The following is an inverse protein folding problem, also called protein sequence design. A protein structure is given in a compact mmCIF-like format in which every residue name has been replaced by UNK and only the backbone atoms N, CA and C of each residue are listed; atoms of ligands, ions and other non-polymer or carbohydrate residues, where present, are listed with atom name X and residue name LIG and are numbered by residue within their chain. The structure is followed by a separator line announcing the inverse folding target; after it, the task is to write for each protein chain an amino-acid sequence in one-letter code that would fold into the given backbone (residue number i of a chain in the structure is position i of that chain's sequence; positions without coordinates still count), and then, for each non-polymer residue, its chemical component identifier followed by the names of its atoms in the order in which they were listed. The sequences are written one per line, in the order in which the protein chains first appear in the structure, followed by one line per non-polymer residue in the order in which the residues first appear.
data_IF_999344725116
#
_entry.id   IF_999344725116
#
_cell.length_a   1.000
_cell.length_b   1.000
_cell.length_c   1.000
_cell.angle_alpha   90.00
_cell.angle_beta   90.00
_cell.angle_gamma   90.00
#
_symmetry.space_group_name_H-M   'P 1'
#
loop_
_entity.id
_entity.type
_entity.pdbx_description
1 polymer ?
#
# COMPACT_ATOMS: atom_id res chain seq x y z
N UNK A 1 19.02 1.97 4.77
CA UNK A 1 17.84 2.98 4.02
C UNK A 1 16.35 2.80 4.56
N UNK A 2 16.23 3.98 5.02
CA UNK A 2 14.70 3.90 6.20
C UNK A 2 12.96 4.16 5.15
N UNK A 3 12.46 3.83 5.45
CA UNK A 3 10.97 3.86 4.99
C UNK A 3 10.70 5.00 4.33
N UNK A 4 11.86 5.92 3.75
CA UNK A 4 11.34 6.96 2.78
C UNK A 4 10.68 6.20 1.44
N UNK A 5 11.97 5.08 1.13
CA UNK A 5 11.98 4.34 -0.18
C UNK A 5 10.81 4.19 -0.50
N UNK A 6 10.79 3.53 0.80
CA UNK A 6 8.75 2.49 0.46
C UNK A 6 7.32 3.02 0.82
N UNK A 7 7.86 4.39 1.39
CA UNK A 7 6.52 5.32 0.80
C UNK A 7 6.85 6.03 -0.82
N UNK A 8 7.48 5.65 -1.58
CA UNK A 8 7.52 6.42 -3.03
C UNK A 8 7.06 4.90 -3.78
N UNK A 9 7.29 3.92 -3.83
CA UNK A 9 6.74 2.53 -4.14
C UNK A 9 5.40 2.92 -3.98
N UNK A 10 4.56 3.24 -2.83
CA UNK A 10 3.12 3.19 -2.96
C UNK A 10 2.83 3.95 -3.53
N UNK A 11 3.60 5.53 -3.45
CA UNK A 11 2.80 6.63 -4.23
C UNK A 11 3.02 6.64 -5.53
N UNK A 12 3.99 5.75 -6.13
CA UNK A 12 4.36 5.78 -7.45
C UNK A 12 3.42 5.16 -8.01
N UNK A 13 3.27 3.53 -7.18
CA UNK A 13 2.20 2.90 -7.80
C UNK A 13 0.61 3.47 -7.73
N UNK A 14 0.38 3.86 -6.52
CA UNK A 14 -1.16 5.04 -6.88
C UNK A 14 -1.14 5.48 -7.62
N UNK A 15 0.08 6.53 -8.21
CA UNK A 15 -0.26 7.24 -9.37
C UNK A 15 -0.75 6.47 -10.99
N UNK A 16 0.16 5.27 -10.55
CA UNK A 16 -0.15 4.74 -11.98
C UNK A 16 -1.64 3.94 -11.62
N UNK A 17 -2.15 3.39 -10.91
CA UNK A 17 -3.10 3.25 -10.46
C UNK A 17 -4.74 4.10 -10.98
N UNK A 18 -4.12 5.35 -10.57
CA UNK A 18 -4.96 6.67 -11.16
C UNK A 18 -4.66 6.89 -12.42
N UNK A 19 -3.68 6.95 -13.29
CA UNK A 19 -3.28 7.16 -14.60
C UNK A 19 -3.97 6.15 -15.30
N UNK A 20 -4.05 4.79 -15.04
CA UNK A 20 -4.84 3.59 -15.57
C UNK A 20 -6.14 3.48 -15.50
N UNK A 21 -6.80 4.29 -14.45
CA UNK A 21 -8.16 5.16 -14.51
C UNK A 21 -8.97 3.86 -13.09
N UNK A 22 -8.24 2.81 -12.62
CA UNK A 22 -8.27 2.35 -11.32
C UNK A 22 -8.91 2.95 -10.40
N UNK A 23 -7.96 4.20 -10.01
CA UNK A 23 -8.49 5.31 -9.49
C UNK A 23 -8.92 6.59 -9.61
N UNK A 24 -9.85 7.11 -8.81
CA UNK A 24 -10.28 8.86 -9.78
C UNK A 24 -10.50 9.78 -8.63
N UNK A 25 -9.53 10.69 -9.73
CA UNK A 25 -9.31 12.05 -8.48
C UNK A 25 -9.61 13.16 -9.41
N UNK A 26 -9.80 14.50 -9.02
CA UNK A 26 -10.04 15.71 -9.59
C UNK A 26 -8.88 16.41 -10.28
N UNK A 27 -7.43 15.63 -9.84
CA UNK A 27 -6.56 16.34 -10.38
C UNK A 27 -5.33 15.77 -10.77
N UNK A 28 -4.74 16.27 -12.08
CA UNK A 28 -3.59 15.42 -12.49
C UNK A 28 -2.22 14.45 -11.69
N UNK A 29 -2.54 14.59 -10.33
CA UNK A 29 -1.73 13.87 -9.58
C UNK A 29 -2.67 13.49 -8.24
N UNK A 30 -2.08 12.22 -7.43
CA UNK A 30 -2.73 11.73 -6.20
C UNK A 30 -2.71 12.69 -5.38
N UNK A 31 -3.58 12.74 -4.40
CA UNK A 31 -3.97 13.95 -3.56
C UNK A 31 -2.69 13.95 -2.57
N UNK A 32 -2.25 15.36 -1.87
CA UNK A 32 -1.47 15.59 -0.70
C UNK A 32 -1.87 14.42 0.51
N UNK A 33 -2.82 14.59 1.30
CA UNK A 33 -3.31 13.66 1.93
C UNK A 33 -3.37 12.16 1.67
N UNK A 34 -3.36 11.50 0.50
CA UNK A 34 -2.75 10.26 -0.02
C UNK A 34 -1.53 9.78 0.60
N UNK A 35 -0.40 10.60 -0.15
CA UNK A 35 1.08 10.59 -0.03
C UNK A 35 1.40 10.63 1.06
N UNK A 36 0.73 11.28 2.46
CA UNK A 36 0.68 11.31 3.98
C UNK A 36 0.42 9.90 4.55
N UNK A 37 -0.61 9.58 4.08
CA UNK A 37 -1.26 8.44 4.51
C UNK A 37 0.01 6.73 3.92
N UNK A 38 0.25 7.20 3.23
CA UNK A 38 1.18 6.47 2.79
C UNK A 38 2.73 6.59 3.10
N UNK A 39 3.35 7.73 3.88
CA UNK A 39 4.53 7.79 4.59
C UNK A 39 3.97 7.49 5.98
N UNK A 40 2.41 7.42 6.35
CA UNK A 40 2.15 7.37 7.87
C UNK A 40 1.76 5.33 7.81
N UNK A 41 1.44 5.10 7.16
CA UNK A 41 1.77 3.59 6.88
C UNK A 41 3.01 3.09 7.35
N UNK A 42 3.63 3.72 6.23
CA UNK A 42 5.30 2.72 5.78
C UNK A 42 5.55 2.76 7.28
N UNK A 43 5.74 4.26 7.79
CA UNK A 43 6.22 4.57 9.36
C UNK A 43 5.62 3.43 10.49
N UNK A 44 4.68 3.37 10.30
CA UNK A 44 4.21 2.13 11.39
C UNK A 44 4.80 0.84 10.81
N UNK A 45 4.57 0.38 9.95
CA UNK A 45 5.00 -1.01 9.36
C UNK A 45 6.13 -0.70 9.82
N UNK A 46 7.29 0.30 9.91
CA UNK A 46 8.56 0.22 10.20
C UNK A 46 8.83 0.10 11.74
N UNK A 47 8.13 0.54 12.51
CA UNK A 47 7.93 0.65 14.00
C UNK A 47 7.64 -0.72 14.49
N UNK A 48 6.29 -1.81 13.89
CA UNK A 48 6.61 -2.67 14.07
C UNK A 48 6.72 -4.08 13.32
N UNK A 49 8.13 -3.89 12.55
CA UNK A 49 8.88 -4.68 11.71
C UNK A 49 8.98 -5.53 12.08
N UNK A 50 9.64 -5.56 13.54
CA UNK A 50 10.05 -7.13 14.18
C UNK A 50 9.38 -7.96 14.65
N UNK A 51 7.96 -7.00 15.12
CA UNK A 51 6.90 -8.16 15.40
C UNK A 51 6.30 -8.99 14.45
N UNK A 52 6.26 -8.22 13.02
CA UNK A 52 5.59 -8.38 11.79
C UNK A 52 6.24 -9.86 11.38
N UNK A 53 7.49 -9.70 11.19
CA UNK A 53 8.46 -10.74 11.01
C UNK A 53 8.64 -11.89 12.11
N UNK A 54 7.64 -11.89 12.96
CA UNK A 54 7.69 -13.50 13.57
C UNK A 54 5.95 -13.80 12.77
N UNK A 55 5.40 -13.33 12.41
CA UNK A 55 4.27 -13.40 11.72
C UNK A 55 4.15 -14.41 10.52
N UNK A 56 3.77 -15.70 10.26
CA UNK A 56 3.64 -16.41 8.89
C UNK A 56 3.44 -14.89 8.16
N UNK A 57 4.12 -15.43 6.88
CA UNK A 57 4.29 -14.17 5.70
C UNK A 57 3.25 -14.54 4.98
N UNK A 58 2.75 -15.53 4.67
CA UNK A 58 1.52 -15.82 4.25
C UNK A 58 0.36 -15.09 4.53
N UNK A 59 0.28 -14.91 5.84
CA UNK A 59 -1.07 -14.21 6.65
C UNK A 59 -0.47 -12.69 6.53
N UNK A 60 0.08 -12.30 6.72
CA UNK A 60 0.59 -10.91 6.44
C UNK A 60 0.96 -10.34 4.81
N UNK A 61 1.05 -10.94 4.21
CA UNK A 61 0.25 -10.90 2.62
C UNK A 61 -1.23 -11.04 2.62
N UNK A 62 -1.73 -12.09 3.26
CA UNK A 62 -3.28 -11.33 2.52
C UNK A 62 -4.23 -10.46 3.53
N UNK A 63 -3.22 -10.76 5.05
CA UNK A 63 -4.01 -9.15 5.63
C UNK A 63 -3.64 -7.66 5.01
N UNK A 64 -2.51 -7.86 4.57
CA UNK A 64 -2.16 -6.67 3.87
C UNK A 64 -3.25 -6.09 2.45
N UNK A 65 -2.81 -7.69 2.04
CA UNK A 65 -4.05 -7.36 0.30
C UNK A 65 -5.47 -6.66 0.50
N UNK A 66 -5.66 -7.63 1.88
CA UNK A 66 -7.55 -7.53 2.42
C UNK A 66 -7.27 -5.69 2.71
N UNK A 67 -6.92 -5.47 3.74
CA UNK A 67 -6.72 -4.41 4.42
C UNK A 67 -6.61 -3.30 3.73
N UNK A 68 -5.40 -3.39 2.90
CA UNK A 68 -5.04 -2.19 1.86
C UNK A 68 -5.95 -2.25 0.96
N UNK A 69 -7.14 -3.20 -0.10
CA UNK A 69 -8.18 -2.86 -0.53
C UNK A 69 -9.13 -2.29 0.16
N UNK A 70 -9.43 -2.91 1.17
CA UNK A 70 -10.21 -2.07 2.49
C UNK A 70 -10.25 -0.26 2.58
N UNK A 71 -8.90 -0.34 2.93
CA UNK A 71 -8.53 1.42 2.67
C UNK A 71 -9.33 2.06 1.96
N UNK A 72 -9.04 1.74 0.62
CA UNK A 72 -9.64 2.48 -0.56
C UNK A 72 -11.12 2.14 -0.77
N UNK A 73 -11.66 1.12 -0.46
CA UNK A 73 -13.21 1.13 -0.23
C UNK A 73 -13.76 2.09 0.40
N UNK A 74 -12.78 2.08 1.57
CA UNK A 74 -13.54 3.60 3.12
C UNK A 74 -13.45 4.41 2.13
N UNK A 75 -12.34 4.97 1.70
CA UNK A 75 -12.28 6.49 0.97
C UNK A 75 -13.32 6.49 -0.15
N UNK A 76 -13.47 5.61 -1.10
CA UNK A 76 -14.89 5.44 -1.35
C UNK A 76 -16.61 5.76 -1.03
N UNK A 77 -16.28 5.42 0.03
CA UNK A 77 -17.61 5.73 1.03
C UNK A 77 -17.72 6.65 1.85
N UNK A 78 -16.07 7.60 1.58
CA UNK A 78 -15.82 8.90 2.17
C UNK A 78 -16.43 10.04 0.62
N UNK A 79 -16.36 9.35 -0.39
CA UNK A 79 -16.55 10.06 -1.58
C UNK A 79 -15.11 10.90 -1.74
N UNK A 80 -13.48 9.99 -0.89
CA UNK A 80 -12.31 10.66 -1.44
C UNK A 80 -11.95 10.23 -2.57
N UNK A 81 -12.12 8.98 -3.26
CA UNK A 81 -11.51 9.05 -4.41
C UNK A 81 -13.00 7.57 -5.03
N UNK A 82 -12.85 8.12 -6.43
CA UNK A 82 -14.06 7.51 -7.71
C UNK A 82 -13.19 6.15 -8.40
N UNK A 83 -14.29 5.39 -8.38
CA UNK A 83 -13.61 4.24 -9.55
C UNK A 83 -14.60 3.57 -10.64
N UNK A 84 -14.06 4.89 -11.72
CA UNK A 84 -14.08 4.56 -12.82
C UNK A 84 -14.23 3.51 -13.68
N UNK A 85 -13.49 2.06 -13.22
CA UNK A 85 -13.46 0.81 -13.65
C UNK A 85 -14.88 0.23 -13.30
N UNK A 86 -15.68 0.81 -12.26
CA UNK A 86 -16.51 -0.18 -10.92
C UNK A 86 -15.95 -0.50 -10.12
N UNK A 87 -16.95 -0.74 -8.98
CA UNK A 87 -16.02 -0.70 -7.57
C UNK A 87 -15.82 -2.14 -7.18
N UNK A 88 -16.18 -3.14 -7.92
CA UNK A 88 -15.92 -4.68 -8.14
C UNK A 88 -14.47 -4.95 -8.31
N UNK A 89 -14.44 -4.17 -10.11
CA UNK A 89 -13.13 -4.23 -10.58
C UNK A 89 -12.16 -3.63 -9.73
N UNK A 90 -12.19 -2.17 -9.66
CA UNK A 90 -11.21 -1.58 -8.77
C UNK A 90 -10.75 -2.41 -7.29
N UNK A 91 -11.81 -2.85 -6.18
CA UNK A 91 -11.16 -3.54 -5.15
C UNK A 91 -10.40 -4.95 -5.67
N UNK A 92 -10.87 -5.50 -6.92
CA UNK A 92 -10.08 -6.92 -7.19
C UNK A 92 -8.89 -6.20 -7.75
N UNK A 93 -8.17 -5.64 -8.74
CA UNK A 93 -7.16 -4.58 -8.82
C UNK A 93 -6.44 -4.22 -7.71
N UNK A 94 -7.13 -3.70 -6.48
CA UNK A 94 -6.43 -3.04 -5.38
C UNK A 94 -6.24 -4.42 -4.59
N UNK A 95 -7.05 -5.71 -4.37
CA UNK A 95 -6.43 -6.34 -3.93
C UNK A 95 -5.44 -7.07 -4.27
N UNK A 96 -5.60 -7.14 -5.32
CA UNK A 96 -3.91 -7.92 -6.25
C UNK A 96 -2.58 -7.38 -6.01
N UNK A 97 -2.71 -5.68 -5.98
CA UNK A 97 -1.59 -4.63 -5.72
C UNK A 97 -1.57 -4.64 -4.56
N UNK A 98 -1.93 -4.43 -3.55
CA UNK A 98 -2.04 -4.81 -2.38
C UNK A 98 -1.21 -6.26 -1.73
N UNK A 99 -1.33 -7.38 -2.42
CA UNK A 99 -0.56 -8.33 -2.16
C UNK A 99 0.42 -8.15 -3.10
N UNK A 100 0.66 -7.95 -4.14
CA UNK A 100 2.49 -7.49 -4.34
C UNK A 100 2.97 -6.51 -3.58
N UNK A 101 2.57 -5.10 -3.06
CA UNK A 101 2.90 -4.75 -1.64
C UNK A 101 3.32 -4.84 -1.01
N UNK A 102 2.49 -5.41 -0.19
CA UNK A 102 2.77 -6.34 0.73
C UNK A 102 3.99 -7.62 1.04
N UNK A 103 4.20 -8.34 -0.03
CA UNK A 103 5.04 -8.90 -0.51
C UNK A 103 6.48 -8.64 -0.62
N UNK A 104 6.59 -7.50 -1.39
CA UNK A 104 7.35 -6.63 -1.52
C UNK A 104 8.00 -5.61 0.07
N UNK A 105 6.63 -5.56 0.33
CA UNK A 105 7.21 -4.64 1.94
C UNK A 105 8.21 -5.18 2.69
N UNK A 106 7.13 -7.04 2.89
CA UNK A 106 8.21 -7.81 3.50
C UNK A 106 9.61 -8.68 2.93
N UNK A 107 9.67 -8.83 1.75
CA UNK A 107 10.86 -8.87 1.43
C UNK A 107 11.60 -7.67 1.79
N UNK A 108 11.56 -6.40 1.72
CA UNK A 108 13.14 -5.38 1.84
C UNK A 108 12.57 -5.35 3.25
N UNK A 109 11.95 -5.48 3.99
CA UNK A 109 12.56 -5.49 5.76
C UNK A 109 12.80 -6.49 5.78
N UNK A 110 12.95 -7.87 5.07
CA UNK A 110 13.78 -8.83 6.18
C UNK A 110 14.74 -9.00 5.04
N UNK A 111 15.43 -7.89 4.07
CA UNK A 111 16.77 -7.80 3.98
C UNK A 111 17.06 -6.54 4.61
N UNK A 112 16.55 -5.61 5.42
CA UNK A 112 17.13 -4.70 6.15
C UNK A 112 17.35 -5.14 7.65
N UNK A 113 16.80 -5.87 8.06
CA UNK A 113 17.62 -6.81 9.13
C UNK A 113 18.54 -7.90 8.93
N UNK A 114 19.04 -8.62 7.66
CA UNK A 114 19.85 -9.30 7.63
C UNK A 114 21.35 -8.10 7.13
N UNK A 115 21.38 -7.00 7.02
CA UNK A 115 22.29 -6.85 6.86
C UNK A 115 22.83 -5.53 7.99
N UNK A 116 21.69 -5.71 9.47
CA UNK A 116 22.54 -5.14 10.48
C UNK A 116 22.94 -6.41 10.95
N UNK A 117 22.85 -7.46 11.08
CA UNK A 117 23.09 -8.27 11.94
C UNK A 117 24.64 -9.00 11.13
N UNK A 118 24.97 -8.96 10.29
CA UNK A 118 26.63 -9.17 9.62
C UNK A 118 27.55 -7.85 9.87
#
# INVERSE_FOLDING_TARGET
MGCTSFALVGIGGDTALMYSGVLGFSGSMIPVWLMLLWAGFVAYIWLVRDWLLTKPRWLLVLIGGIGGAMSYLGGYRLNAVDFPYGVIESAAALFVVWVIYSAVYLALINRSRVGVTA
#
